data_IF_793352055669
#
_entry.id   IF_793352055669
#
_cell.length_a   1.000
_cell.length_b   1.000
_cell.length_c   1.000
_cell.angle_alpha   90.00
_cell.angle_beta   90.00
_cell.angle_gamma   90.00
#
_symmetry.space_group_name_H-M   'P 1'
#
loop_
_entity.id
_entity.type
_entity.pdbx_description
1 polymer ?
#
# COMPACT_ATOMS: atom_id res chain seq x y z
N UNK A 1 5.75 11.82 -1.25
CA UNK A 1 4.78 11.30 -2.58
C UNK A 1 5.45 11.30 -3.76
N UNK A 2 5.60 10.40 -4.44
CA UNK A 2 6.30 10.56 -5.70
C UNK A 2 5.18 11.40 -6.92
N UNK A 3 5.82 12.12 -7.89
CA UNK A 3 5.32 12.66 -8.79
C UNK A 3 4.24 12.36 -9.58
N UNK A 4 4.56 11.31 -9.82
CA UNK A 4 3.68 10.04 -10.94
C UNK A 4 2.86 10.19 -10.33
N UNK A 5 2.42 9.59 -8.96
CA UNK A 5 1.17 9.72 -8.61
C UNK A 5 0.11 10.65 -8.22
N UNK A 6 1.44 12.10 -7.92
CA UNK A 6 0.42 13.29 -7.68
C UNK A 6 -0.95 13.28 -9.20
N UNK A 7 0.09 12.63 -10.44
CA UNK A 7 -0.30 13.03 -11.37
C UNK A 7 -1.65 12.52 -11.86
N UNK A 8 -2.04 11.45 -11.36
CA UNK A 8 -3.04 10.50 -11.56
C UNK A 8 -4.22 10.55 -10.77
N UNK A 9 -4.11 11.16 -9.31
CA UNK A 9 -4.98 11.84 -8.90
C UNK A 9 -6.28 12.02 -9.62
N UNK A 10 -7.50 11.78 -9.48
CA UNK A 10 -8.62 12.36 -9.89
C UNK A 10 -9.39 13.83 -8.97
N UNK A 11 -10.07 14.55 -9.87
CA UNK A 11 -10.70 15.87 -8.81
C UNK A 11 -11.21 15.41 -7.59
N UNK A 12 -10.89 15.88 -6.61
CA UNK A 12 -11.14 16.06 -5.30
C UNK A 12 -10.59 14.27 -4.68
N UNK A 13 -9.48 13.72 -4.86
CA UNK A 13 -8.58 13.16 -4.76
C UNK A 13 -7.72 13.69 -4.07
N UNK A 14 -7.32 13.18 -2.51
CA UNK A 14 -6.19 13.71 -1.69
C UNK A 14 -5.34 12.60 -1.06
N UNK A 15 -4.25 12.50 -1.37
CA UNK A 15 -3.39 11.74 -0.64
C UNK A 15 -3.55 11.53 0.91
N UNK A 16 -3.59 10.84 1.85
CA UNK A 16 -3.80 10.78 3.13
C UNK A 16 -2.43 10.02 4.05
N UNK A 17 -1.89 9.31 3.14
CA UNK A 17 -0.72 8.72 4.19
C UNK A 17 -0.14 8.04 3.15
N UNK A 18 1.53 8.10 2.62
CA UNK A 18 2.50 7.00 2.05
C UNK A 18 2.87 6.61 3.13
N UNK A 19 3.59 5.12 2.44
CA UNK A 19 4.51 4.10 2.94
C UNK A 19 5.68 3.73 2.34
N UNK A 20 6.68 3.41 2.77
CA UNK A 20 7.56 3.02 2.40
C UNK A 20 7.73 1.39 1.91
N UNK A 21 7.56 0.96 0.78
CA UNK A 21 7.35 -0.27 0.64
C UNK A 21 8.98 -1.30 0.18
N UNK A 22 9.44 -2.26 0.61
CA UNK A 22 10.62 -2.86 0.03
C UNK A 22 10.91 -2.21 -1.39
N UNK A 23 10.11 -2.55 -2.05
CA UNK A 23 10.30 -1.99 -3.49
C UNK A 23 9.81 -0.72 -3.90
N UNK A 24 8.93 0.04 -3.06
CA UNK A 24 8.90 1.32 -4.02
C UNK A 24 7.53 1.96 -2.76
N UNK A 25 6.64 2.06 -2.87
CA UNK A 25 5.45 2.77 -1.76
C UNK A 25 4.44 2.60 -1.96
N UNK A 26 3.66 2.45 -1.17
CA UNK A 26 1.64 2.29 -0.94
C UNK A 26 1.08 3.06 -0.24
N UNK A 27 0.31 4.08 -1.21
CA UNK A 27 -0.40 5.33 -1.08
C UNK A 27 -1.76 5.21 -0.53
N UNK A 28 -2.38 5.64 0.35
CA UNK A 28 -3.76 5.63 0.71
C UNK A 28 -4.52 7.30 0.26
N UNK A 29 -5.50 7.34 -0.51
CA UNK A 29 -6.01 8.52 -0.40
C UNK A 29 -7.00 8.30 -0.01
N UNK A 30 -7.96 9.61 -0.83
CA UNK A 30 -9.26 9.32 -0.23
C UNK A 30 -10.35 8.08 -1.14
N UNK A 31 -9.91 7.86 -1.88
CA UNK A 31 -10.40 6.75 -2.91
C UNK A 31 -10.24 5.63 -3.12
N UNK A 32 -8.84 5.11 -3.05
CA UNK A 32 -8.25 4.23 -3.28
C UNK A 32 -7.02 3.79 -2.72
N UNK A 33 -6.12 2.42 -2.55
CA UNK A 33 -5.11 2.24 -1.84
C UNK A 33 -4.31 2.09 -3.51
N UNK A 34 -3.14 3.29 -3.71
CA UNK A 34 -2.60 3.20 -4.75
C UNK A 34 -1.11 2.40 -4.34
N UNK A 35 -0.71 1.24 -5.18
CA UNK A 35 0.91 0.51 -5.08
C UNK A 35 1.64 0.76 -6.18
N UNK A 36 2.84 1.64 -6.28
CA UNK A 36 3.88 1.87 -7.03
C UNK A 36 4.92 0.61 -6.68
N UNK A 37 5.09 -0.14 -7.87
CA UNK A 37 6.28 -1.33 -7.96
C UNK A 37 7.42 -0.61 -9.09
N UNK A 38 8.43 -0.72 -9.08
CA UNK A 38 9.88 0.13 -9.61
C UNK A 38 10.22 -1.70 -9.67
N UNK A 39 10.07 -2.09 -11.16
CA UNK A 39 10.76 -3.63 -11.62
C UNK A 39 11.94 -2.85 -12.42
N UNK A 40 12.51 -4.11 -12.26
CA UNK A 40 14.20 -4.19 -13.40
C UNK A 40 15.15 -3.16 -12.79
N UNK A 41 16.32 -3.82 -12.59
CA UNK A 41 17.92 -3.74 -12.36
C UNK A 41 18.16 -2.05 -12.30
N UNK A 42 17.23 -1.44 -13.46
CA UNK A 42 17.77 -0.01 -13.51
C UNK A 42 16.42 1.11 -12.67
N UNK A 43 15.22 0.26 -12.51
CA UNK A 43 14.01 0.72 -11.37
C UNK A 43 13.19 1.61 -12.40
N UNK A 44 13.89 1.76 -13.72
CA UNK A 44 13.28 2.66 -14.05
C UNK A 44 11.59 2.40 -15.12
N UNK A 45 11.33 0.89 -15.16
CA UNK A 45 10.33 0.12 -15.29
C UNK A 45 9.17 0.26 -13.98
N UNK A 46 7.70 0.85 -14.08
CA UNK A 46 7.19 1.28 -12.93
C UNK A 46 5.86 0.70 -13.06
N UNK A 47 5.25 -0.32 -12.30
CA UNK A 47 4.01 -1.05 -12.17
C UNK A 47 2.97 -0.18 -11.47
N UNK A 48 1.94 -0.01 -11.64
CA UNK A 48 1.11 1.25 -10.75
C UNK A 48 -0.28 0.28 -10.31
N UNK A 49 -0.84 -0.05 -8.97
CA UNK A 49 -2.02 -0.83 -8.66
C UNK A 49 -3.16 0.33 -8.33
N UNK A 50 -3.76 0.17 -8.84
CA UNK A 50 -4.90 1.11 -8.10
C UNK A 50 -6.19 0.14 -7.42
N UNK A 51 -6.18 0.16 -6.42
CA UNK A 51 -7.14 -0.35 -5.44
C UNK A 51 -8.20 0.23 -4.67
N UNK A 52 -9.49 0.34 -5.55
CA UNK A 52 -10.79 0.90 -4.56
C UNK A 52 -10.91 0.27 -3.17
N UNK A 53 -11.06 1.18 -2.66
CA UNK A 53 -11.26 0.26 -1.05
C UNK A 53 -12.70 -0.26 -1.10
N UNK A 54 -13.38 -0.02 -1.87
CA UNK A 54 -14.65 -0.88 -1.64
C UNK A 54 -14.54 -1.96 -2.16
N UNK A 55 -13.22 -2.69 -2.99
CA UNK A 55 -12.82 -3.92 -3.35
C UNK A 55 -12.95 -4.80 -2.54
N UNK A 56 -11.65 -4.57 -1.43
CA UNK A 56 -10.96 -4.94 -0.09
C UNK A 56 -12.13 -6.07 0.74
N UNK A 57 -11.95 -7.58 0.27
CA UNK A 57 -13.31 -8.09 1.33
C UNK A 57 -12.25 -8.83 2.52
N UNK A 58 -10.99 -8.39 2.76
CA UNK A 58 -10.31 -8.80 3.60
C UNK A 58 -9.03 -8.45 4.00
N UNK A 59 -8.24 -8.19 5.10
CA UNK A 59 -7.39 -7.88 5.32
C UNK A 59 -6.48 -8.78 6.22
N UNK A 60 -5.32 -8.78 6.60
CA UNK A 60 -4.07 -9.60 7.53
C UNK A 60 -2.79 -8.54 7.10
N UNK A 61 -2.45 -8.46 8.87
CA UNK A 61 -0.95 -7.91 9.18
C UNK A 61 -0.36 -8.81 9.72
N UNK A 62 1.23 -8.38 9.20
CA UNK A 62 1.86 -9.48 10.11
C UNK A 62 3.32 -8.44 10.81
N UNK A 63 3.40 -8.43 12.04
CA UNK A 63 4.54 -7.32 12.32
C UNK A 63 5.60 -8.23 12.06
N UNK A 64 7.12 -7.20 12.22
CA UNK A 64 8.38 -7.85 12.05
C UNK A 64 8.93 -8.74 12.95
N UNK A 65 9.14 -10.30 13.38
CA UNK A 65 9.06 -10.91 14.60
C UNK A 65 10.64 -10.86 14.66
N UNK A 66 10.83 -10.43 15.79
CA UNK A 66 12.52 -11.14 16.94
C UNK A 66 13.32 -9.94 16.20
N UNK A 67 14.65 -10.06 16.60
CA UNK A 67 15.77 -9.09 16.42
C UNK A 67 16.64 -9.76 14.64
N UNK A 68 15.65 -10.37 13.95
CA UNK A 68 16.01 -10.62 12.35
C UNK A 68 15.38 -11.01 11.46
N UNK A 69 14.07 -10.74 11.95
CA UNK A 69 12.95 -10.42 10.84
C UNK A 69 12.87 -8.77 10.73
N UNK A 70 13.26 -8.60 9.54
CA UNK A 70 13.29 -7.01 9.16
C UNK A 70 11.84 -6.56 8.63
N UNK A 71 11.05 -7.55 8.14
CA UNK A 71 10.07 -6.72 7.41
C UNK A 71 8.41 -7.34 7.69
N UNK A 72 7.19 -6.19 7.59
CA UNK A 72 5.99 -6.76 7.88
C UNK A 72 5.26 -6.89 6.86
N UNK A 73 4.57 -7.40 6.86
CA UNK A 73 3.57 -7.59 5.47
C UNK A 73 2.19 -7.82 5.83
N UNK A 74 1.37 -7.06 5.02
CA UNK A 74 0.04 -6.41 4.62
C UNK A 74 -0.48 -7.20 3.65
N UNK A 75 -1.74 -8.30 3.84
CA UNK A 75 -1.76 -8.71 2.82
C UNK A 75 -3.40 -8.59 2.61
N UNK A 76 -4.25 -8.14 1.05
CA UNK A 76 -5.37 -7.68 0.84
C UNK A 76 -5.92 -8.62 -0.25
N UNK A 77 -7.32 -9.31 0.14
CA UNK A 77 -8.16 -9.60 -0.81
C UNK A 77 -9.51 -9.03 -1.37
N UNK A 78 -9.16 -9.47 -2.62
CA UNK A 78 -10.44 -8.93 -3.18
C UNK A 78 -10.92 -9.78 -4.06
N UNK A 79 -12.44 -9.35 -4.41
CA UNK A 79 -12.84 -10.89 -5.21
C UNK A 79 -11.97 -11.27 -6.86
N UNK A 80 -11.07 -10.08 -7.01
CA UNK A 80 -10.52 -10.88 -8.59
C UNK A 80 -9.13 -11.55 -8.18
N UNK A 81 -8.54 -11.28 -6.46
CA UNK A 81 -7.63 -12.42 -6.28
C UNK A 81 -6.82 -11.06 -5.05
N UNK A 82 -5.40 -11.67 -4.63
CA UNK A 82 -4.89 -11.43 -3.32
C UNK A 82 -3.66 -10.61 -3.99
N UNK A 83 -3.71 -9.26 -2.77
CA UNK A 83 -2.19 -8.39 -3.41
C UNK A 83 -1.87 -8.41 -1.96
N UNK A 84 0.03 -8.87 -2.01
CA UNK A 84 0.44 -8.84 -0.42
C UNK A 84 1.31 -7.83 -0.68
N UNK A 85 1.63 -6.67 0.30
CA UNK A 85 2.58 -5.61 0.18
C UNK A 85 3.66 -6.21 1.61
N UNK A 86 4.77 -5.65 1.04
CA UNK A 86 6.14 -6.24 1.43
C UNK A 86 6.22 -4.97 2.28
N UNK A 87 5.82 -4.57 3.50
CA UNK A 87 6.89 -3.03 4.03
C UNK A 87 7.85 -3.36 4.42
N UNK A 88 8.66 -1.76 4.48
CA UNK A 88 10.32 -1.37 4.75
C UNK A 88 10.36 -1.84 5.98
N UNK A 89 11.78 -1.90 6.40
CA UNK A 89 12.04 -2.08 8.42
C UNK A 89 11.48 -0.64 8.55
N UNK A 90 11.01 -0.64 10.33
CA UNK A 90 10.55 0.13 10.88
C UNK A 90 8.96 1.24 10.31
N UNK A 91 8.57 0.53 9.29
CA UNK A 91 7.15 1.02 9.26
C UNK A 91 6.14 0.47 10.42
N UNK A 92 5.36 1.12 11.04
CA UNK A 92 4.29 1.03 11.69
C UNK A 92 3.11 0.41 10.97
N UNK A 93 2.93 -0.85 11.02
CA UNK A 93 1.52 -2.10 10.62
C UNK A 93 0.50 -1.66 11.33
N UNK A 94 0.57 -0.83 12.66
CA UNK A 94 -0.71 -1.02 13.31
C UNK A 94 -1.32 0.38 12.61
N UNK A 95 -0.49 1.00 12.43
CA UNK A 95 -1.12 2.85 11.95
C UNK A 95 -1.81 2.44 10.09
N UNK A 96 -0.83 1.23 9.50
CA UNK A 96 -1.74 0.76 8.30
C UNK A 96 -2.95 0.23 8.54
N UNK A 97 -2.97 -0.75 8.90
CA UNK A 97 -4.05 -1.55 10.03
C UNK A 97 -5.33 -0.20 10.07
N UNK A 98 -5.05 0.39 10.90
CA UNK A 98 -6.16 2.00 11.35
C UNK A 98 -6.29 2.67 9.88
N UNK A 99 -5.69 2.48 8.94
CA UNK A 99 -5.73 3.55 7.87
C UNK A 99 -6.56 2.61 6.56
N UNK A 100 -6.38 1.19 6.71
CA UNK A 100 -7.27 0.02 6.07
C UNK A 100 -8.74 0.37 6.80
N UNK A 101 -8.60 0.06 7.70
CA UNK A 101 -10.12 0.44 8.56
C UNK A 101 -11.07 1.63 8.41
N UNK A 102 -10.09 2.44 8.31
CA UNK A 102 -10.65 4.15 8.29
C UNK A 102 -11.00 3.86 7.06
N UNK A 103 -10.39 3.47 5.70
CA UNK A 103 -11.03 3.12 4.34
C UNK A 103 -12.26 2.18 3.84
N UNK A 104 -12.27 0.88 4.45
CA UNK A 104 -12.97 0.03 4.11
C UNK A 104 -14.38 -0.12 5.20
N UNK A 105 -14.37 0.52 6.49
CA UNK A 105 -15.13 0.09 6.92
C UNK A 105 -16.01 1.39 7.47
N UNK A 106 -15.49 2.85 7.24
CA UNK A 106 -16.22 4.12 6.69
C UNK A 106 -16.98 4.72 5.43
#
# INVERSE_FOLDING_TARGET
>A
MPNDVTQILVQGEQAVAAFKTFRDSAIFTTKRLIVRDAQGLSGKKVEMYSLPYKNIVMWSSENAGGMFDLNSEVELWTKAGHIKLQLGKGVDVRRIDSLIAWAVLQ
#
